data_IF_113551506265
#
_entry.id   IF_113551506265
#
_cell.length_a   1.000
_cell.length_b   1.000
_cell.length_c   1.000
_cell.angle_alpha   90.00
_cell.angle_beta   90.00
_cell.angle_gamma   90.00
#
_symmetry.space_group_name_H-M   'P 1'
#
loop_
_entity.id
_entity.type
_entity.pdbx_description
1 polymer ?
#
# COMPACT_ATOMS: atom_id res chain seq x y z
N UNK A 1 -38.39 -23.79 -14.68
CA UNK A 1 -37.43 -23.15 -16.44
C UNK A 1 -37.15 -22.05 -15.41
N UNK A 2 -35.91 -21.98 -15.78
CA UNK A 2 -35.16 -20.50 -15.77
C UNK A 2 -35.95 -19.14 -16.72
N UNK A 3 -35.79 -18.15 -16.28
CA UNK A 3 -36.56 -16.83 -16.95
C UNK A 3 -34.96 -16.13 -17.62
N UNK A 4 -35.13 -15.59 -19.06
CA UNK A 4 -34.82 -14.76 -19.33
C UNK A 4 -34.85 -12.91 -18.82
N UNK A 5 -33.79 -12.58 -18.28
CA UNK A 5 -34.55 -11.22 -17.34
C UNK A 5 -34.09 -9.78 -18.39
N UNK A 6 -33.07 -9.89 -19.08
CA UNK A 6 -32.59 -9.34 -20.52
C UNK A 6 -31.20 -9.53 -20.87
N UNK A 7 -30.40 -8.87 -21.74
CA UNK A 7 -29.32 -8.72 -22.42
C UNK A 7 -28.41 -8.01 -21.53
N UNK A 8 -27.13 -8.58 -21.53
CA UNK A 8 -26.26 -8.17 -20.95
C UNK A 8 -24.68 -7.57 -21.73
N UNK A 9 -23.89 -6.86 -21.45
CA UNK A 9 -22.64 -5.86 -22.51
C UNK A 9 -21.55 -6.43 -21.59
N UNK A 10 -20.59 -7.35 -22.24
CA UNK A 10 -19.48 -7.20 -22.29
C UNK A 10 -18.16 -6.27 -22.97
N UNK A 11 -17.23 -5.59 -22.74
CA UNK A 11 -16.02 -5.47 -23.64
C UNK A 11 -16.23 -5.52 -24.62
N UNK A 12 -16.20 -6.61 -25.02
CA UNK A 12 -15.91 -6.80 -26.27
C UNK A 12 -17.36 -6.80 -27.37
N UNK A 13 -18.40 -6.44 -26.86
CA UNK A 13 -19.61 -6.32 -27.88
C UNK A 13 -19.98 -4.68 -27.92
N UNK A 14 -18.88 -3.67 -27.49
CA UNK A 14 -18.49 -2.34 -28.12
C UNK A 14 -17.27 -1.64 -28.19
N UNK A 15 -17.17 -0.30 -28.79
CA UNK A 15 -16.63 0.41 -28.88
C UNK A 15 -16.78 1.61 -28.78
N UNK A 16 -15.79 2.36 -28.24
CA UNK A 16 -16.02 4.51 -27.97
C UNK A 16 -16.13 4.61 -29.17
N UNK A 17 -16.90 5.81 -29.39
CA UNK A 17 -17.58 6.34 -30.68
C UNK A 17 -15.87 7.72 -30.40
N UNK A 18 -14.72 7.84 -30.95
CA UNK A 18 -14.11 9.02 -30.92
C UNK A 18 -14.85 10.69 -30.87
N UNK A 19 -14.25 11.27 -30.21
CA UNK A 19 -14.86 12.89 -29.84
C UNK A 19 -13.89 13.62 -29.61
N UNK A 20 -14.21 15.21 -30.07
CA UNK A 20 -13.37 16.05 -30.53
C UNK A 20 -12.45 16.10 -28.82
N UNK A 21 -11.39 16.46 -29.29
CA UNK A 21 -10.38 16.49 -27.89
C UNK A 21 -9.66 17.64 -28.05
N UNK A 22 -9.53 18.56 -27.07
CA UNK A 22 -8.73 20.32 -26.70
C UNK A 22 -7.32 19.46 -25.90
N UNK A 23 -7.12 18.38 -25.99
CA UNK A 23 -5.96 17.50 -24.85
C UNK A 23 -5.63 16.77 -25.19
N UNK A 24 -3.95 16.60 -25.28
CA UNK A 24 -3.02 15.78 -25.97
C UNK A 24 -2.74 14.92 -24.96
N UNK A 25 -2.11 13.73 -24.94
CA UNK A 25 -1.88 12.60 -24.54
C UNK A 25 -1.10 12.58 -23.45
N UNK A 26 0.14 13.50 -23.01
CA UNK A 26 0.83 14.00 -22.00
C UNK A 26 0.14 14.75 -21.53
N UNK A 27 -1.07 15.32 -21.44
CA UNK A 27 -1.94 16.61 -20.82
C UNK A 27 -2.99 15.93 -20.29
N UNK A 28 -3.34 14.50 -20.38
CA UNK A 28 -4.38 14.03 -19.42
C UNK A 28 -4.30 13.54 -18.10
N UNK A 29 -4.80 14.08 -17.30
CA UNK A 29 -4.52 13.58 -15.85
C UNK A 29 -5.46 12.25 -15.33
N UNK A 30 -4.67 11.36 -15.04
CA UNK A 30 -5.40 10.09 -15.21
C UNK A 30 -5.49 9.41 -13.28
N UNK A 31 -5.58 10.91 -12.74
CA UNK A 31 -5.57 10.49 -10.98
C UNK A 31 -7.23 10.31 -10.71
N UNK A 32 -7.30 9.19 -9.71
CA UNK A 32 -8.67 9.20 -9.39
C UNK A 32 -8.90 8.60 -7.80
N UNK A 33 -9.95 8.70 -7.34
CA UNK A 33 -10.05 7.74 -5.81
C UNK A 33 -10.30 6.61 -5.94
N UNK A 34 -9.64 5.65 -4.97
CA UNK A 34 -10.32 4.37 -4.98
C UNK A 34 -11.14 4.35 -3.86
N UNK A 35 -10.86 5.10 -2.48
CA UNK A 35 -12.10 5.50 -1.42
C UNK A 35 -12.28 6.98 -1.45
N UNK A 36 -13.10 7.51 -0.56
CA UNK A 36 -13.19 8.74 -0.20
C UNK A 36 -11.66 9.32 0.19
N UNK A 37 -10.89 9.07 0.88
CA UNK A 37 -9.87 9.49 1.72
C UNK A 37 -8.26 9.06 0.83
N UNK A 38 -8.60 7.83 -0.27
CA UNK A 38 -7.00 7.15 -1.26
C UNK A 38 -7.58 7.74 -2.11
N UNK A 39 -6.60 8.39 -2.89
CA UNK A 39 -6.28 9.25 -4.13
C UNK A 39 -4.99 8.26 -4.74
N UNK A 40 -5.50 7.75 -6.01
CA UNK A 40 -4.63 6.90 -6.69
C UNK A 40 -4.31 7.83 -7.98
N UNK A 41 -3.05 7.85 -7.87
CA UNK A 41 -2.28 8.94 -9.20
C UNK A 41 -2.20 8.41 -10.92
N UNK A 42 -2.37 7.03 -10.66
CA UNK A 42 -2.97 6.37 -11.81
C UNK A 42 -4.32 5.06 -11.48
N UNK A 43 -4.86 5.24 -12.55
CA UNK A 43 -6.42 4.36 -12.10
C UNK A 43 -6.07 2.63 -12.06
N UNK A 44 -4.87 1.81 -11.58
CA UNK A 44 -4.43 0.73 -11.39
C UNK A 44 -4.71 -0.14 -10.14
N UNK A 45 -4.49 -0.90 -9.93
CA UNK A 45 -4.39 -1.70 -8.66
C UNK A 45 -4.57 -3.50 -8.84
N UNK A 46 -3.54 -4.01 -7.96
CA UNK A 46 -3.11 -5.32 -8.48
C UNK A 46 -4.42 -5.91 -7.43
N UNK A 47 -4.39 -7.25 -7.79
CA UNK A 47 -5.53 -8.01 -7.65
C UNK A 47 -4.67 -8.56 -6.00
N UNK A 48 -5.90 -8.98 -5.03
CA UNK A 48 -5.06 -9.53 -3.88
C UNK A 48 -5.09 -11.29 -4.20
N UNK A 49 -4.23 -11.95 -4.93
CA UNK A 49 -4.57 -13.02 -5.68
C UNK A 49 -3.13 -13.71 -5.20
N UNK A 50 -3.72 -14.76 -4.91
CA UNK A 50 -2.16 -15.72 -4.64
C UNK A 50 -1.30 -16.09 -5.81
N UNK A 51 0.02 -15.57 -5.75
CA UNK A 51 1.07 -15.42 -6.68
C UNK A 51 1.00 -14.47 -7.74
N UNK A 52 -0.18 -13.27 -7.63
CA UNK A 52 -0.12 -11.97 -8.12
C UNK A 52 0.49 -10.80 -7.30
N UNK A 53 0.31 -10.63 -6.04
CA UNK A 53 0.59 -10.04 -5.00
C UNK A 53 0.91 -10.09 -3.68
N UNK A 54 2.06 -9.94 -3.60
CA UNK A 54 3.02 -9.87 -2.48
C UNK A 54 3.36 -8.47 -2.47
N UNK A 55 4.56 -8.16 -1.61
CA UNK A 55 5.39 -6.76 -1.32
C UNK A 55 6.13 -6.46 -2.73
N UNK A 56 6.72 -7.16 -3.49
CA UNK A 56 7.20 -6.91 -4.66
C UNK A 56 6.12 -6.09 -5.72
N UNK A 57 5.00 -6.50 -6.43
CA UNK A 57 4.33 -6.36 -6.87
C UNK A 57 3.54 -5.54 -5.93
N UNK A 58 3.25 -4.74 -5.18
CA UNK A 58 2.74 -4.05 -4.65
C UNK A 58 3.41 -2.62 -4.52
N UNK A 59 4.39 -2.88 -4.32
CA UNK A 59 6.01 -2.10 -3.98
C UNK A 59 5.87 -1.46 -5.84
N UNK A 60 5.94 -2.42 -7.02
CA UNK A 60 6.03 -1.63 -8.21
C UNK A 60 4.63 -0.48 -8.41
N UNK A 61 3.19 -1.34 -8.49
CA UNK A 61 2.10 -0.99 -8.35
C UNK A 61 1.99 0.67 -8.07
N UNK A 62 2.52 0.73 -6.66
CA UNK A 62 2.33 2.15 -5.63
C UNK A 62 3.30 2.98 -6.63
N UNK A 63 4.64 2.77 -6.78
CA UNK A 63 5.54 3.67 -7.60
C UNK A 63 5.32 3.84 -8.77
N UNK A 64 4.58 3.50 -9.55
CA UNK A 64 3.69 3.67 -10.42
C UNK A 64 2.31 4.88 -10.35
N UNK A 65 1.64 4.60 -8.95
CA UNK A 65 0.60 5.42 -9.11
C UNK A 65 -0.56 4.86 -8.45
N UNK A 66 -0.64 3.74 -8.88
CA UNK A 66 -1.66 2.84 -8.60
C UNK A 66 -1.74 2.35 -7.19
N UNK A 67 -1.68 1.06 -6.59
CA UNK A 67 -1.81 0.64 -5.58
C UNK A 67 -2.13 -1.09 -5.42
N UNK A 68 -1.27 -2.04 -4.51
CA UNK A 68 -1.59 -3.22 -5.05
C UNK A 68 -1.51 -4.05 -3.51
N UNK A 69 -2.70 -4.96 -3.58
CA UNK A 69 -3.57 -5.87 -2.48
C UNK A 69 -2.82 -6.78 -2.35
N UNK A 70 -2.00 -6.74 -1.19
CA UNK A 70 -1.83 -7.95 -0.51
C UNK A 70 -2.56 -9.67 -0.28
N UNK A 71 -2.15 -10.31 -0.65
CA UNK A 71 -3.10 -11.59 -0.65
C UNK A 71 -3.32 -12.31 0.61
N UNK A 72 -4.53 -12.61 0.85
CA UNK A 72 -4.67 -13.63 2.40
C UNK A 72 -4.16 -15.13 2.55
N UNK A 73 -3.91 -15.32 1.43
CA UNK A 73 -3.52 -16.99 1.61
C UNK A 73 -1.80 -17.02 1.96
N UNK A 74 -2.25 -16.49 3.13
CA UNK A 74 -0.78 -16.74 4.23
C UNK A 74 -1.12 -16.51 5.53
N UNK A 75 -0.19 -16.74 6.89
CA UNK A 75 -1.03 -16.18 7.65
C UNK A 75 -0.87 -15.43 8.21
N UNK A 76 -1.45 -14.42 9.44
CA UNK A 76 -1.56 -13.18 10.23
C UNK A 76 -0.10 -12.24 10.21
N UNK A 77 0.67 -13.23 10.25
CA UNK A 77 1.93 -12.30 10.92
C UNK A 77 2.98 -12.49 9.37
N UNK A 78 2.80 -13.23 8.52
CA UNK A 78 3.42 -13.10 6.91
C UNK A 78 2.44 -12.23 6.48
N UNK A 79 1.25 -11.94 6.50
CA UNK A 79 0.73 -10.75 5.74
C UNK A 79 0.43 -9.52 6.16
N UNK A 80 0.94 -9.23 7.72
CA UNK A 80 1.29 -7.85 8.03
C UNK A 80 2.82 -7.68 7.24
N UNK A 81 3.76 -9.01 7.61
CA UNK A 81 4.83 -8.45 7.67
C UNK A 81 5.38 -8.10 5.71
N UNK A 82 4.38 -8.64 5.38
CA UNK A 82 4.35 -8.10 3.65
C UNK A 82 4.06 -6.84 3.56
N UNK A 83 3.05 -6.59 4.21
CA UNK A 83 2.72 -5.05 4.42
C UNK A 83 3.28 -4.05 4.68
N UNK A 84 4.10 -4.12 5.38
CA UNK A 84 4.92 -3.64 6.35
C UNK A 84 6.41 -4.11 5.28
N UNK A 85 6.76 -4.46 4.73
CA UNK A 85 8.05 -4.24 4.06
C UNK A 85 7.43 -2.76 2.67
N UNK A 86 6.43 -2.92 2.13
CA UNK A 86 5.77 -1.73 1.37
C UNK A 86 6.11 -0.31 2.06
N UNK A 87 5.06 -0.57 3.41
CA UNK A 87 5.65 0.68 4.00
C UNK A 87 6.93 1.24 4.12
N UNK A 88 7.76 0.11 4.08
CA UNK A 88 9.38 0.01 4.83
C UNK A 88 10.32 0.89 3.43
N UNK A 89 9.29 0.25 2.57
CA UNK A 89 10.64 0.46 1.11
C UNK A 89 10.97 1.92 0.53
N UNK A 90 9.88 2.67 0.94
CA UNK A 90 9.82 4.20 0.73
C UNK A 90 9.23 5.13 1.77
N UNK A 91 10.54 6.06 2.37
CA UNK A 91 10.02 7.32 3.22
C UNK A 91 10.73 8.38 2.61
N UNK A 92 9.70 9.15 3.05
CA UNK A 92 10.10 10.86 2.51
C UNK A 92 11.20 10.93 3.81
N UNK A 93 10.86 11.16 4.88
CA UNK A 93 11.34 11.17 6.28
C UNK A 93 11.01 9.35 6.94
N UNK A 94 12.08 8.76 7.48
CA UNK A 94 11.64 7.91 8.55
C UNK A 94 11.38 8.45 9.53
N UNK A 95 9.86 8.21 10.07
CA UNK A 95 9.87 8.99 11.12
C UNK A 95 10.01 7.91 12.41
N UNK A 96 10.39 6.90 11.97
CA UNK A 96 10.49 5.54 13.01
C UNK A 96 11.93 4.75 12.67
N UNK A 97 13.03 5.39 12.65
CA UNK A 97 14.38 4.85 12.27
C UNK A 97 14.63 4.09 13.19
N UNK A 98 15.03 2.63 12.65
CA UNK A 98 15.83 1.34 13.41
C UNK A 98 16.85 2.33 14.12
N UNK A 99 17.22 2.25 15.56
CA UNK A 99 18.27 2.67 16.13
C UNK A 99 19.02 1.63 17.21
N UNK A 100 19.75 1.98 17.29
CA UNK A 100 20.86 0.76 18.62
C UNK A 100 21.62 2.07 19.54
N UNK A 101 21.68 1.36 20.85
CA UNK A 101 22.63 1.43 21.98
C UNK A 101 24.16 2.00 21.34
N UNK A 102 24.86 2.22 21.78
CA UNK A 102 26.25 2.40 21.63
C UNK A 102 26.76 1.00 22.29
N UNK A 103 26.22 1.09 23.19
CA UNK A 103 26.75 -0.43 24.14
C UNK A 103 26.10 -1.85 23.28
N UNK A 104 25.59 -2.22 22.17
CA UNK A 104 25.52 -3.17 21.27
C UNK A 104 26.41 -3.32 20.80
N UNK A 105 26.80 -4.54 20.12
CA UNK A 105 27.93 -4.64 19.56
C UNK A 105 28.07 -4.71 17.39
N UNK A 106 28.75 -4.41 17.45
CA UNK A 106 29.02 -4.38 15.79
C UNK A 106 28.50 -5.47 15.17
N UNK A 107 28.04 -6.69 15.90
CA UNK A 107 27.45 -7.84 15.00
C UNK A 107 26.43 -7.76 15.47
N UNK A 108 25.46 -6.89 16.36
CA UNK A 108 24.24 -6.57 16.32
C UNK A 108 23.67 -5.39 15.35
N UNK A 109 24.89 -4.59 14.69
CA UNK A 109 24.69 -3.96 13.69
C UNK A 109 24.38 -4.35 12.65
N UNK A 110 25.36 -5.43 12.23
CA UNK A 110 25.74 -5.81 11.08
C UNK A 110 24.47 -6.65 10.79
N UNK A 111 23.28 -7.35 12.00
CA UNK A 111 22.38 -8.45 12.03
C UNK A 111 21.33 -7.41 11.27
N UNK A 112 21.27 -6.02 12.27
CA UNK A 112 19.79 -5.42 11.69
C UNK A 112 19.84 -4.77 10.38
N UNK A 113 21.32 -4.70 9.84
CA UNK A 113 21.44 -3.96 8.44
C UNK A 113 20.92 -5.16 7.49
N UNK A 114 21.79 -6.44 7.77
CA UNK A 114 21.83 -7.08 6.61
C UNK A 114 20.13 -7.60 6.94
N UNK A 115 18.94 -8.02 8.07
CA UNK A 115 18.25 -8.13 8.29
C UNK A 115 17.01 -7.42 7.89
N UNK A 116 17.02 -5.62 7.13
CA UNK A 116 16.58 -4.69 6.70
C UNK A 116 16.74 -4.60 6.02
N UNK A 117 17.84 -4.91 4.97
CA UNK A 117 18.77 -4.13 4.18
C UNK A 117 18.58 -2.74 4.08
N UNK A 118 19.18 -2.25 5.58
CA UNK A 118 19.79 -1.13 5.41
C UNK A 118 21.33 -1.02 5.65
N UNK A 119 21.78 0.23 5.10
CA UNK A 119 23.19 0.31 5.11
C UNK A 119 24.05 1.25 6.12
N UNK A 120 22.75 1.66 7.02
CA UNK A 120 23.40 2.32 8.26
C UNK A 120 22.47 2.70 9.26
N UNK A 121 22.24 2.51 10.63
CA UNK A 121 21.70 2.83 11.71
C UNK A 121 22.29 4.06 12.62
N UNK A 122 20.94 4.66 13.66
CA UNK A 122 21.38 5.94 14.21
C UNK A 122 21.29 5.25 15.21
N UNK A 123 22.60 5.77 16.19
CA UNK A 123 23.01 5.66 17.55
C UNK A 123 22.45 6.29 18.60
N UNK A 124 21.78 5.93 19.45
CA UNK A 124 21.32 6.69 20.96
C UNK A 124 21.36 6.40 22.15
N UNK A 125 21.62 7.70 22.60
CA UNK A 125 21.21 7.48 24.68
C UNK A 125 19.99 7.70 24.86
N UNK A 126 19.17 6.65 25.03
CA UNK A 126 17.74 6.88 25.57
C UNK A 126 17.27 7.02 23.96
N UNK A 127 16.65 8.08 24.05
CA UNK A 127 16.20 8.87 22.65
C UNK A 127 17.30 9.61 22.21
N UNK A 128 18.21 10.16 22.56
CA UNK A 128 19.43 11.34 22.14
C UNK A 128 20.15 10.89 21.23
N UNK A 129 20.43 11.61 20.20
CA UNK A 129 21.25 10.82 19.23
C UNK A 129 22.47 11.32 19.34
N UNK A 130 23.32 10.38 19.34
CA UNK A 130 24.81 10.57 20.05
C UNK A 130 25.97 9.43 18.74
N UNK A 131 25.56 9.17 17.21
CA UNK A 131 25.89 9.04 16.59
C UNK A 131 25.10 8.21 15.57
N UNK A 132 26.07 7.53 14.48
CA UNK A 132 25.58 6.93 13.42
C UNK A 132 26.47 5.73 13.22
N UNK A 133 26.44 4.42 12.72
CA UNK A 133 27.02 3.38 12.25
C UNK A 133 26.87 2.93 10.83
N UNK A 134 27.38 2.57 9.82
CA UNK A 134 26.97 2.33 8.57
C UNK A 134 27.63 1.51 8.04
N UNK A 135 27.54 0.56 6.81
CA UNK A 135 28.53 -0.45 6.35
C UNK A 135 29.73 0.20 5.76
N UNK A 136 30.06 1.19 5.27
CA UNK A 136 31.33 1.90 5.57
C UNK A 136 32.15 1.35 6.98
N UNK A 137 31.67 1.67 7.65
CA UNK A 137 32.22 1.56 9.24
C UNK A 137 32.76 0.21 9.09
N UNK A 138 31.80 -0.68 8.92
CA UNK A 138 31.91 -2.26 8.93
C UNK A 138 32.50 -3.00 8.08
N UNK A 139 32.97 -1.98 6.86
CA UNK A 139 33.64 -2.93 5.94
C UNK A 139 35.07 -3.85 5.99
N UNK A 140 35.83 -3.06 7.00
CA UNK A 140 36.99 -3.08 7.19
C UNK A 140 37.20 -3.72 8.51
N UNK A 141 36.13 -3.82 9.64
CA UNK A 141 36.35 -4.48 10.91
C UNK A 141 36.00 -6.34 10.80
N UNK A 142 37.21 -6.61 11.83
CA UNK A 142 37.55 -8.05 11.70
C UNK A 142 36.96 -9.02 13.13
N UNK A 143 36.61 -7.59 13.95
CA UNK A 143 35.96 -8.01 15.21
C UNK A 143 34.72 -7.53 15.88
N UNK A 144 33.67 -8.14 15.47
CA UNK A 144 32.39 -7.95 15.49
C UNK A 144 31.80 -8.01 16.88
N UNK A 145 32.73 -8.68 18.00
CA UNK A 145 32.46 -8.19 19.49
C UNK A 145 32.56 -7.09 19.75
N UNK A 146 33.58 -6.10 19.43
CA UNK A 146 33.34 -4.83 19.63
C UNK A 146 32.31 -3.89 20.01
N UNK A 147 32.21 -2.82 21.13
CA UNK A 147 31.24 -1.89 20.82
C UNK A 147 31.11 -1.00 20.11
N UNK A 148 29.65 -0.81 19.13
CA UNK A 148 29.26 0.34 18.32
C UNK A 148 29.77 1.85 18.90
N UNK A 149 30.37 2.17 19.69
CA UNK A 149 31.18 3.41 20.24
C UNK A 149 32.57 3.35 19.77
N UNK A 150 32.87 2.24 19.66
CA UNK A 150 34.61 1.69 19.27
C UNK A 150 34.40 2.09 17.74
N UNK A 151 33.46 2.36 16.95
CA UNK A 151 33.71 2.37 15.62
C UNK A 151 32.66 3.39 15.03
N UNK A 152 31.68 4.08 15.71
CA UNK A 152 30.39 4.88 14.93
C UNK A 152 30.91 6.14 15.00
N UNK A 153 30.50 7.23 13.82
CA UNK A 153 30.67 7.99 13.67
C UNK A 153 29.85 9.20 14.79
N UNK A 154 30.61 9.69 15.80
CA UNK A 154 30.40 10.47 16.92
C UNK A 154 30.26 12.08 16.78
N UNK A 155 31.26 12.37 15.92
CA UNK A 155 31.65 13.57 15.98
C UNK A 155 31.21 14.31 14.53
N UNK A 156 31.17 15.61 14.56
CA UNK A 156 30.66 16.18 13.31
C UNK A 156 30.05 15.56 12.93
N UNK A 157 28.71 14.94 13.36
CA UNK A 157 27.51 14.88 12.81
C UNK A 157 26.62 16.02 12.12
N UNK A 158 26.03 15.43 10.64
CA UNK A 158 25.18 16.43 10.57
C UNK A 158 23.77 15.40 9.92
N UNK A 159 22.75 16.59 10.78
CA UNK A 159 21.62 16.91 10.96
C UNK A 159 20.94 17.62 10.78
N UNK A 160 19.72 17.81 10.57
CA UNK A 160 18.38 18.22 10.35
C UNK A 160 17.60 18.30 11.36
N UNK A 161 16.77 19.72 11.56
CA UNK A 161 15.53 19.59 12.68
C UNK A 161 14.10 19.14 11.63
N UNK A 162 13.30 18.62 12.61
CA UNK A 162 11.73 17.95 11.97
C UNK A 162 11.16 19.45 11.02
N UNK A 163 10.31 18.79 10.40
CA UNK A 163 10.02 19.45 8.90
C UNK A 163 10.62 19.96 8.14
N UNK A 164 11.88 19.87 7.98
CA UNK A 164 12.73 19.88 6.69
C UNK A 164 12.63 19.30 5.36
N UNK A 165 12.23 19.73 4.37
CA UNK A 165 11.90 19.64 2.84
C UNK A 165 12.95 18.70 2.68
N UNK A 166 12.20 17.67 1.60
CA UNK A 166 12.95 16.73 0.91
C UNK A 166 14.44 17.43 -0.20
N UNK A 167 13.71 18.51 -0.38
CA UNK A 167 14.78 19.45 -1.20
C UNK A 167 16.11 19.90 -0.87
N UNK A 168 15.39 20.33 0.29
CA UNK A 168 16.45 21.00 1.46
C UNK A 168 17.49 19.37 2.18
N UNK A 169 17.20 19.08 2.61
CA UNK A 169 17.60 17.76 2.83
C UNK A 169 18.88 17.09 1.51
N UNK A 170 18.33 17.10 0.57
CA UNK A 170 19.27 17.04 -0.82
C UNK A 170 20.53 18.10 -0.46
N UNK A 171 20.12 19.26 -0.44
CA UNK A 171 21.46 20.43 -0.56
C UNK A 171 22.01 19.66 0.64
N UNK A 172 21.86 19.83 1.86
CA UNK A 172 22.08 18.99 2.97
C UNK A 172 23.06 17.78 2.70
N UNK A 173 22.72 16.71 2.02
CA UNK A 173 23.68 15.49 1.58
C UNK A 173 24.39 16.13 0.62
N UNK A 174 24.69 16.29 -0.04
CA UNK A 174 25.16 17.22 -1.33
C UNK A 174 26.55 17.97 -0.78
N UNK A 175 26.09 19.04 -0.02
CA UNK A 175 27.34 19.83 0.44
C UNK A 175 27.91 19.22 1.38
N UNK A 176 27.20 17.50 2.25
CA UNK A 176 28.62 17.16 3.24
C UNK A 176 28.76 16.07 2.79
N UNK A 177 28.33 15.18 1.38
CA UNK A 177 28.52 13.95 0.94
C UNK A 177 29.02 13.11 1.74
N UNK A 178 27.55 13.14 2.12
CA UNK A 178 27.29 12.05 3.42
C UNK A 178 25.66 11.32 2.19
N UNK A 179 25.40 10.46 3.10
CA UNK A 179 24.21 9.51 2.39
C UNK A 179 22.72 9.37 3.29
N UNK A 180 23.17 9.88 4.14
CA UNK A 180 22.17 9.79 5.57
C UNK A 180 22.31 11.42 6.49
N UNK A 181 20.42 11.55 6.89
CA UNK A 181 20.75 12.65 7.22
C UNK A 181 19.61 12.36 8.73
N UNK A 182 20.10 12.14 9.42
CA UNK A 182 19.47 12.33 10.89
C UNK A 182 18.50 13.31 10.98
N UNK A 183 17.21 13.19 11.41
CA UNK A 183 16.08 14.35 12.11
C UNK A 183 15.81 14.35 13.60
N UNK A 184 16.30 15.53 13.98
CA UNK A 184 16.98 15.71 15.48
C UNK A 184 15.56 16.98 16.01
N UNK A 185 15.02 16.50 17.25
CA UNK A 185 14.28 17.75 17.31
C UNK A 185 15.58 18.92 18.41
N UNK A 186 14.49 20.02 18.92
CA UNK A 186 15.65 21.11 19.67
C UNK A 186 16.72 20.29 20.80
N UNK A 187 16.05 19.08 21.33
CA UNK A 187 17.14 18.49 23.31
C UNK A 187 17.86 17.42 21.95
N UNK A 188 18.17 17.21 20.82
CA UNK A 188 18.70 16.73 19.86
C UNK A 188 17.99 15.25 20.21
N UNK A 189 17.09 14.58 20.00
CA UNK A 189 16.11 13.51 20.22
C UNK A 189 16.01 13.28 18.81
N UNK A 190 16.16 12.07 18.58
CA UNK A 190 16.41 11.54 17.00
C UNK A 190 14.62 11.06 16.92
N UNK A 191 14.15 11.92 15.61
CA UNK A 191 13.22 12.01 15.33
C UNK A 191 12.82 11.34 14.04
N UNK A 192 13.83 10.93 13.12
CA UNK A 192 13.68 10.40 11.97
C UNK A 192 15.18 10.37 10.94
N UNK A 193 14.83 9.81 10.16
CA UNK A 193 16.22 9.98 9.16
C UNK A 193 15.92 10.01 7.78
N UNK A 194 16.71 10.54 6.77
CA UNK A 194 16.57 10.85 5.55
C UNK A 194 17.46 10.11 4.72
N UNK A 195 17.53 9.49 3.66
CA UNK A 195 18.18 8.78 2.73
C UNK A 195 18.75 9.37 1.49
N UNK A 196 19.99 9.64 0.61
CA UNK A 196 20.18 9.95 -0.59
C UNK A 196 19.48 8.45 -1.79
N UNK A 197 19.22 7.72 -1.12
CA UNK A 197 18.30 6.59 -1.84
C UNK A 197 16.78 7.31 -1.92
N UNK A 198 16.36 7.59 -0.70
CA UNK A 198 14.63 7.67 -0.85
C UNK A 198 14.19 9.04 -1.51
N UNK A 199 15.44 10.25 -1.58
CA UNK A 199 15.59 11.08 -2.38
C UNK A 199 15.65 10.94 -3.78
N UNK A 200 16.51 9.90 -4.27
CA UNK A 200 16.47 9.36 -6.22
C UNK A 200 15.46 8.24 -6.15
N UNK A 201 14.52 7.83 -5.21
CA UNK A 201 13.79 7.33 -5.52
C UNK A 201 12.60 7.76 -5.42
N UNK A 202 12.50 9.11 -5.22
CA UNK A 202 11.26 10.39 -5.63
C UNK A 202 11.22 10.92 -6.85
N UNK A 203 12.95 11.10 -7.18
CA UNK A 203 13.30 11.65 -8.51
C UNK A 203 12.33 10.55 -9.91
N UNK A 204 12.92 9.32 -9.01
CA UNK A 204 12.54 8.22 -10.09
C UNK A 204 10.93 8.00 -10.56
N UNK A 205 10.49 8.06 -9.27
CA UNK A 205 8.98 7.87 -9.54
C UNK A 205 8.30 8.89 -8.87
N UNK A 206 8.22 9.74 -9.82
CA UNK A 206 7.38 10.97 -9.40
C UNK A 206 5.51 11.02 -9.55
N UNK A 207 5.54 9.61 -9.67
CA UNK A 207 3.61 9.26 -9.21
C UNK A 207 3.89 8.36 -8.42
N UNK A 208 4.17 8.39 -7.89
CA UNK A 208 4.16 7.31 -6.54
C UNK A 208 2.95 7.36 -5.62
N UNK A 209 2.52 6.62 -5.49
CA UNK A 209 0.88 6.75 -4.73
C UNK A 209 1.51 6.78 -3.56
N UNK A 210 1.24 7.57 -2.30
CA UNK A 210 1.88 7.50 -0.83
C UNK A 210 0.77 8.06 0.14
N UNK A 211 1.23 7.39 1.14
CA UNK A 211 0.28 8.40 1.96
C UNK A 211 0.98 9.47 2.98
N UNK A 212 0.14 10.21 3.52
CA UNK A 212 0.72 11.50 4.50
C UNK A 212 1.86 11.38 5.10
N UNK A 213 2.32 10.48 5.20
CA UNK A 213 4.07 10.45 5.93
C UNK A 213 4.92 9.81 4.63
N UNK A 214 4.72 10.09 3.26
CA UNK A 214 5.12 9.96 2.64
C UNK A 214 5.66 7.90 2.02
N UNK A 215 5.40 7.33 2.59
CA UNK A 215 5.34 5.79 2.75
C UNK A 215 3.83 5.28 1.40
N UNK A 216 4.59 4.43 0.56
CA UNK A 216 3.89 4.18 -0.41
C UNK A 216 2.43 3.34 0.17
N UNK A 217 1.39 3.51 -1.10
CA UNK A 217 0.24 2.88 -0.17
C UNK A 217 0.20 1.46 -0.70
N UNK A 218 -0.37 0.84 0.27
CA UNK A 218 -0.87 -0.67 0.57
C UNK A 218 -1.89 -1.28 0.73
N UNK A 219 -2.62 -2.11 0.38
CA UNK A 219 -3.76 -2.26 0.73
C UNK A 219 -3.90 -3.64 0.86
N UNK A 220 -4.59 -5.09 1.87
CA UNK A 220 -4.30 -6.19 2.38
C UNK A 220 -6.10 -6.76 2.03
N UNK A 221 -6.11 -7.95 1.28
CA UNK A 221 -7.23 -8.48 1.14
C UNK A 221 -7.45 -9.55 2.49
N UNK A 222 -8.81 -9.82 3.08
CA UNK A 222 -9.15 -10.31 4.50
C UNK A 222 -10.33 -10.96 3.68
N UNK A 223 -10.45 -12.05 4.66
CA UNK A 223 -11.40 -13.23 4.81
C UNK A 223 -12.66 -13.24 5.00
N UNK A 224 -13.70 -14.19 5.51
CA UNK A 224 -15.12 -13.66 6.28
C UNK A 224 -14.86 -15.19 7.49
N UNK A 225 -13.68 -15.67 8.24
CA UNK A 225 -13.13 -15.96 8.88
C UNK A 225 -13.32 -15.57 10.07
N UNK A 226 -13.36 -16.38 11.75
CA UNK A 226 -13.68 -16.10 12.77
C UNK A 226 -12.31 -15.05 13.61
N UNK A 227 -11.46 -15.24 13.47
CA UNK A 227 -9.90 -14.54 13.52
C UNK A 227 -9.71 -13.18 12.52
N UNK A 228 -10.65 -12.66 11.87
CA UNK A 228 -10.40 -11.52 10.57
C UNK A 228 -10.12 -10.25 11.58
N UNK A 229 -10.59 -10.07 13.08
CA UNK A 229 -10.40 -9.34 13.49
C UNK A 229 -8.48 -9.09 13.85
N UNK A 230 -8.23 -10.40 14.87
CA UNK A 230 -6.87 -9.94 14.55
C UNK A 230 -5.96 -10.47 13.50
N UNK A 231 -6.33 -10.54 12.10
CA UNK A 231 -5.78 -10.24 10.86
C UNK A 231 -5.60 -8.52 11.01
N UNK A 232 -7.09 -8.20 10.48
CA UNK A 232 -7.11 -6.60 10.94
C UNK A 232 -6.22 -5.98 11.48
N UNK A 233 -6.31 -5.92 12.75
CA UNK A 233 -5.45 -5.54 13.70
C UNK A 233 -4.22 -6.02 13.59
N UNK A 234 -3.30 -6.87 13.06
CA UNK A 234 -1.83 -7.09 12.54
C UNK A 234 -1.63 -6.06 11.06
N UNK A 235 -2.65 -6.02 10.64
CA UNK A 235 -2.50 -5.19 9.32
C UNK A 235 -2.35 -4.03 9.35
N UNK A 236 -3.01 -3.14 10.00
CA UNK A 236 -3.19 -1.96 10.74
C UNK A 236 -2.15 -1.54 11.59
N UNK A 237 -1.57 -2.41 12.62
CA UNK A 237 -0.29 -2.24 13.02
C UNK A 237 0.87 -2.28 11.87
N UNK A 238 1.19 -2.95 10.91
CA UNK A 238 1.58 -2.51 10.02
C UNK A 238 1.34 -1.12 8.53
N UNK A 239 0.57 -0.57 9.42
CA UNK A 239 -0.19 0.58 8.41
C UNK A 239 -0.81 -0.11 7.53
N UNK A 240 -1.49 -0.38 7.51
CA UNK A 240 -2.41 -1.04 5.55
C UNK A 240 -2.98 0.69 5.49
N UNK A 241 -3.23 0.78 4.40
CA UNK A 241 -3.95 1.93 3.92
C UNK A 241 -5.14 1.50 3.85
N UNK A 242 -5.64 0.22 3.17
CA UNK A 242 -7.16 -0.23 2.86
C UNK A 242 -7.36 -1.32 3.01
N UNK A 243 -8.28 -1.89 3.60
CA UNK A 243 -8.82 -3.47 3.80
C UNK A 243 -10.03 -4.04 2.25
N UNK A 244 -9.62 -4.89 1.37
CA UNK A 244 -10.53 -5.54 0.62
C UNK A 244 -10.77 -6.62 1.15
N UNK A 245 -12.05 -6.86 1.56
CA UNK A 245 -12.95 -8.16 1.75
C UNK A 245 -13.47 -8.42 0.58
N UNK A 246 -12.63 -9.60 0.09
CA UNK A 246 -12.58 -10.45 -0.84
C UNK A 246 -13.32 -11.54 -1.10
N UNK A 247 -14.58 -11.99 -1.63
CA UNK A 247 -15.28 -12.82 -1.62
C UNK A 247 -15.82 -12.97 -3.34
N UNK A 248 -15.99 -14.66 -3.16
CA UNK A 248 -16.67 -14.71 -4.88
C UNK A 248 -18.20 -14.47 -5.08
N UNK A 249 -18.88 -13.56 -3.45
CA UNK A 249 -20.35 -13.54 -3.73
C UNK A 249 -20.12 -12.77 -2.60
N UNK A 250 -20.20 -11.38 -2.63
CA UNK A 250 -20.15 -10.04 -1.65
C UNK A 250 -21.35 -9.80 -1.28
N UNK A 251 -22.59 -10.30 -2.07
CA UNK A 251 -24.18 -10.27 -1.06
C UNK A 251 -24.54 -10.93 0.08
N UNK A 252 -23.75 -11.44 0.66
CA UNK A 252 -23.91 -12.99 1.73
C UNK A 252 -24.04 -12.26 2.86
N UNK A 253 -24.77 -12.26 3.83
CA UNK A 253 -25.04 -12.25 5.45
C UNK A 253 -23.44 -12.25 5.71
N UNK A 254 -22.74 -13.10 5.80
CA UNK A 254 -21.32 -13.05 6.48
C UNK A 254 -20.10 -11.69 6.00
N UNK A 255 -20.63 -10.97 4.92
CA UNK A 255 -19.73 -9.87 4.03
C UNK A 255 -20.11 -8.52 5.24
N UNK A 256 -21.87 -8.68 5.39
CA UNK A 256 -22.39 -7.60 5.74
C UNK A 256 -22.06 -7.45 7.51
N UNK A 257 -21.76 -8.86 8.47
CA UNK A 257 -21.54 -8.58 9.51
C UNK A 257 -19.96 -8.41 9.52
N UNK A 258 -19.08 -9.02 8.79
CA UNK A 258 -17.88 -8.89 8.83
C UNK A 258 -17.10 -7.43 8.39
N UNK A 259 -18.05 -7.02 7.70
CA UNK A 259 -17.96 -5.51 7.20
C UNK A 259 -18.05 -4.60 8.75
N UNK A 260 -19.43 -4.62 8.96
CA UNK A 260 -19.82 -3.94 10.18
C UNK A 260 -18.80 -3.98 11.12
N UNK A 261 -18.07 -5.47 11.35
CA UNK A 261 -17.57 -5.70 12.61
C UNK A 261 -16.38 -4.70 12.30
N UNK A 262 -15.65 -4.74 11.50
CA UNK A 262 -14.48 -4.04 11.12
C UNK A 262 -14.88 -2.50 11.14
N UNK A 263 -15.74 -2.11 10.51
CA UNK A 263 -16.02 -0.66 10.98
C UNK A 263 -16.26 -0.22 12.31
N UNK A 264 -16.95 -1.04 13.38
CA UNK A 264 -17.20 -0.66 14.30
C UNK A 264 -15.53 -0.53 15.30
N UNK A 265 -14.72 -1.61 14.74
CA UNK A 265 -13.67 -1.40 15.82
C UNK A 265 -12.81 -0.61 15.29
N UNK A 266 -12.54 -0.17 13.97
CA UNK A 266 -11.99 1.21 12.88
C UNK A 266 -12.56 1.47 11.86
N UNK A 267 -13.37 2.79 12.48
CA UNK A 267 -14.18 3.43 11.89
C UNK A 267 -13.77 4.19 11.08
N UNK A 268 -11.91 5.20 10.71
CA UNK A 268 -11.44 5.56 10.04
C UNK A 268 -10.98 4.50 8.53
N UNK A 269 -10.67 3.26 8.82
CA UNK A 269 -9.95 2.24 8.12
C UNK A 269 -10.64 2.03 7.20
N UNK A 270 -10.44 2.40 5.58
CA UNK A 270 -10.79 2.39 4.66
C UNK A 270 -11.03 0.69 4.02
N UNK A 271 -12.29 0.41 4.00
CA UNK A 271 -13.21 -0.81 3.44
C UNK A 271 -13.75 -1.11 2.12
N UNK A 272 -12.62 -1.34 1.27
CA UNK A 272 -14.00 -2.19 0.25
C UNK A 272 -14.02 -3.39 -0.03
N UNK A 273 -15.53 -3.71 0.08
CA UNK A 273 -16.27 -4.79 -0.18
C UNK A 273 -17.13 -5.46 -1.44
N UNK A 274 -16.59 -6.44 -1.46
CA UNK A 274 -17.07 -7.46 -3.27
C UNK A 274 -17.06 -9.21 -2.63
N UNK A 275 -16.66 -9.65 -4.02
CA UNK A 275 -17.32 -8.51 -5.09
C UNK A 275 -18.60 -8.99 -5.81
N UNK A 276 -19.04 -7.37 -6.12
CA UNK A 276 -21.10 -7.25 -6.26
C UNK A 276 -20.78 -7.26 -7.92
N UNK A 277 -22.03 -7.80 -8.59
CA UNK A 277 -22.58 -7.61 -9.89
C UNK A 277 -23.65 -6.69 -10.01
N UNK A 278 -24.72 -6.15 -8.84
CA UNK A 278 -26.09 -5.97 -8.80
C UNK A 278 -25.77 -4.45 -7.67
N UNK A 279 -26.86 -3.38 -8.45
CA UNK A 279 -27.58 -2.20 -8.06
C UNK A 279 -27.93 -2.57 -6.37
N UNK A 280 -28.64 -3.64 -6.61
CA UNK A 280 -29.47 -4.01 -4.61
C UNK A 280 -28.18 -3.99 -3.70
N UNK A 281 -27.07 -5.37 -4.51
CA UNK A 281 -25.80 -6.07 -3.36
C UNK A 281 -25.00 -4.54 -3.58
N UNK A 282 -24.92 -3.54 -4.17
CA UNK A 282 -23.96 -2.55 -3.67
C UNK A 282 -24.97 -1.31 -2.55
N UNK A 283 -26.16 -1.45 -2.67
CA UNK A 283 -26.36 -0.57 -1.87
C UNK A 283 -26.49 -0.56 -0.57
N UNK A 284 -26.96 -2.26 -0.60
CA UNK A 284 -26.68 -2.95 1.13
C UNK A 284 -25.38 -2.70 1.23
N UNK A 285 -24.63 -3.26 0.34
CA UNK A 285 -23.00 -2.85 1.09
C UNK A 285 -22.59 -1.36 1.66
N UNK A 286 -23.35 -0.17 0.71
CA UNK A 286 -22.97 1.08 0.99
C UNK A 286 -23.22 1.53 2.51
N UNK A 287 -24.95 0.75 2.88
CA UNK A 287 -25.76 0.51 3.84
C UNK A 287 -25.07 0.26 5.09
N UNK A 288 -24.05 -0.68 4.91
CA UNK A 288 -23.44 -1.11 5.52
C UNK A 288 -21.65 -1.18 6.00
N UNK A 289 -22.01 0.24 5.58
CA UNK A 289 -20.25 0.71 5.96
C UNK A 289 -19.54 0.64 4.79
N UNK A 290 -19.32 0.08 3.64
CA UNK A 290 -18.26 0.13 2.65
C UNK A 290 -17.61 1.41 2.32
N UNK A 291 -16.87 1.67 2.10
CA UNK A 291 -15.98 2.76 1.48
C UNK A 291 -15.66 3.08 -0.20
N UNK A 292 -15.91 2.00 -0.48
CA UNK A 292 -16.16 1.56 -2.01
C UNK A 292 -16.37 -0.13 -2.27
N UNK A 293 -16.61 -0.40 -3.21
CA UNK A 293 -17.17 -1.73 -3.73
C UNK A 293 -16.19 -2.38 -5.11
N UNK A 294 -16.22 -3.60 -5.07
CA UNK A 294 -15.63 -4.43 -5.88
C UNK A 294 -16.72 -4.92 -6.72
N UNK A 295 -16.35 -4.60 -8.03
CA UNK A 295 -17.32 -5.20 -8.64
C UNK A 295 -16.67 -6.52 -10.12
N UNK A 296 -17.69 -6.99 -9.80
CA UNK A 296 -17.64 -8.16 -10.83
C UNK A 296 -17.47 -9.44 -10.59
N UNK A 297 -18.05 -10.77 -11.21
CA UNK A 297 -18.54 -11.64 -10.99
C UNK A 297 -18.79 -12.34 -12.30
N UNK A 298 -17.89 -13.68 -12.43
CA UNK A 298 -17.10 -14.33 -13.52
C UNK A 298 -16.87 -13.69 -14.42
N UNK A 299 -16.46 -12.28 -14.83
CA UNK A 299 -16.19 -11.52 -16.25
C UNK A 299 -14.50 -12.10 -16.06
N UNK A 300 -13.75 -12.82 -15.87
CA UNK A 300 -12.34 -12.96 -16.20
C UNK A 300 -11.81 -13.78 -17.11
N UNK A 301 -11.33 -14.09 -17.71
CA UNK A 301 -10.78 -15.33 -18.58
C UNK A 301 -10.70 -16.48 -17.54
N UNK A 302 -9.79 -16.43 -17.05
CA UNK A 302 -8.95 -16.87 -16.30
C UNK A 302 -10.13 -17.91 -14.80
N UNK A 303 -12.00 -16.82 -14.70
CA UNK A 303 -12.55 -17.61 -13.98
C UNK A 303 -13.49 -18.53 -14.35
N UNK A 304 -13.35 -19.30 -13.27
CA UNK A 304 -14.22 -20.56 -13.65
C UNK A 304 -15.33 -20.74 -13.27
N UNK A 305 -16.42 -19.44 -12.24
CA UNK A 305 -17.38 -19.31 -11.95
C UNK A 305 -18.46 -19.53 -12.52
N UNK A 306 -18.20 -18.81 -14.15
CA UNK A 306 -19.59 -18.70 -15.17
C UNK A 306 -19.62 -20.16 -15.85
N UNK A 307 -18.68 -21.00 -16.23
CA UNK A 307 -18.33 -22.77 -16.62
C UNK A 307 -18.49 -23.58 -15.68
N UNK A 308 -18.54 -23.47 -14.54
CA UNK A 308 -18.49 -24.51 -13.41
C UNK A 308 -20.06 -24.22 -12.57
N UNK A 309 -20.11 -22.95 -12.31
CA UNK A 309 -21.32 -22.50 -11.54
C UNK A 309 -22.73 -21.71 -12.35
N UNK A 310 -22.52 -21.29 -13.68
CA UNK A 310 -23.31 -20.89 -14.28
C UNK A 310 -23.40 -19.40 -13.91
N UNK A 311 -22.52 -19.29 -13.20
CA UNK A 311 -23.10 -17.89 -12.17
C UNK A 311 -22.21 -16.46 -13.09
N UNK A 312 -22.28 -15.25 -13.18
CA UNK A 312 -21.91 -14.00 -13.58
C UNK A 312 -23.06 -13.00 -14.02
N UNK A 313 -22.42 -12.00 -13.94
CA UNK A 313 -22.74 -10.90 -15.39
C UNK A 313 -22.30 -10.29 -15.77
N UNK A 314 -22.25 -10.06 -17.47
CA UNK A 314 -21.65 -9.31 -18.23
C UNK A 314 -21.21 -8.03 -17.77
N UNK A 315 -19.69 -7.55 -17.66
CA UNK A 315 -18.92 -6.69 -16.95
C UNK A 315 -19.66 -5.39 -17.06
N UNK A 316 -19.45 -5.01 -18.12
CA UNK A 316 -20.33 -3.63 -18.39
C UNK A 316 -21.38 -3.26 -18.24
N UNK A 317 -22.37 -4.26 -17.60
CA UNK A 317 -23.72 -4.15 -17.47
C UNK A 317 -23.70 -4.34 -16.02
N UNK A 318 -21.97 -4.99 -15.13
CA UNK A 318 -22.48 -4.90 -14.09
C UNK A 318 -21.91 -3.52 -13.78
N UNK A 319 -20.98 -2.81 -14.21
CA UNK A 319 -20.48 -1.24 -13.75
C UNK A 319 -21.33 -0.58 -14.13
N UNK A 320 -22.42 -0.81 -14.97
CA UNK A 320 -23.36 0.38 -15.28
C UNK A 320 -24.61 0.31 -14.36
N UNK A 321 -24.71 -0.70 -14.13
CA UNK A 321 -26.02 -1.02 -13.14
C UNK A 321 -24.96 -0.43 -11.44
N UNK A 322 -24.31 -0.93 -10.94
CA UNK A 322 -23.42 -0.49 -9.97
C UNK A 322 -23.34 0.95 -9.80
N UNK A 323 -22.82 1.51 -10.71
CA UNK A 323 -22.29 2.77 -10.82
C UNK A 323 -23.58 3.99 -10.85
N UNK A 324 -24.72 3.52 -11.14
CA UNK A 324 -25.90 4.35 -10.91
C UNK A 324 -26.36 4.09 -9.45
N UNK A 325 -25.87 3.51 -8.79
CA UNK A 325 -26.47 3.14 -7.22
C UNK A 325 -25.20 4.15 -6.19
N UNK A 326 -23.88 3.45 -6.86
CA UNK A 326 -22.75 4.18 -6.12
C UNK A 326 -22.33 6.07 -6.51
N UNK A 327 -22.78 6.41 -7.33
CA UNK A 327 -23.25 7.94 -7.41
C UNK A 327 -24.14 8.52 -6.75
N UNK A 328 -25.15 7.93 -6.49
CA UNK A 328 -26.07 8.52 -5.62
C UNK A 328 -25.53 8.67 -3.85
N UNK A 329 -24.58 7.69 -3.36
CA UNK A 329 -24.20 7.85 -2.39
C UNK A 329 -23.09 8.47 -2.13
N UNK A 330 -22.26 8.96 -3.39
CA UNK A 330 -21.18 9.26 -3.46
C UNK A 330 -19.99 7.86 -3.05
N UNK A 331 -19.91 7.06 -3.08
CA UNK A 331 -19.31 5.94 -3.20
C UNK A 331 -18.70 5.68 -4.70
N UNK A 332 -17.47 5.12 -4.55
CA UNK A 332 -16.45 4.90 -5.45
C UNK A 332 -16.56 3.41 -5.71
N UNK A 333 -16.25 3.04 -6.75
CA UNK A 333 -16.41 1.68 -7.08
C UNK A 333 -15.05 1.09 -7.90
N UNK A 334 -14.80 -0.18 -7.61
CA UNK A 334 -13.72 -0.34 -8.67
C UNK A 334 -14.03 -1.66 -8.90
N UNK A 335 -13.44 -2.10 -10.59
CA UNK A 335 -13.86 -2.74 -11.35
C UNK A 335 -12.14 -4.39 -11.04
N UNK A 336 -13.08 -5.31 -10.90
CA UNK A 336 -12.42 -6.22 -11.78
C UNK A 336 -11.82 -6.65 -13.28
N UNK A 337 -10.43 -7.04 -13.38
CA UNK A 337 -10.46 -6.50 -15.35
C UNK A 337 -10.70 -8.05 -15.54
N UNK A 338 -11.87 -7.67 -16.84
CA UNK A 338 -12.70 -8.34 -17.65
C UNK A 338 -12.39 -8.34 -19.09
N UNK A 339 -11.43 -7.52 -19.70
CA UNK A 339 -11.06 -6.97 -20.84
C UNK A 339 -10.06 -7.57 -21.93
N UNK A 340 -9.01 -8.24 -20.46
CA UNK A 340 -7.64 -8.58 -21.73
C UNK A 340 -6.97 -9.84 -20.93
N UNK A 341 -7.32 -10.90 -20.64
CA UNK A 341 -6.98 -11.87 -20.66
C UNK A 341 -6.50 -12.69 -21.82
N UNK A 342 -6.81 -12.26 -23.11
CA UNK A 342 -6.32 -12.66 -24.45
C UNK A 342 -4.60 -12.88 -24.69
N UNK A 343 -3.82 -13.50 -23.73
CA UNK A 343 -2.33 -14.00 -24.17
C UNK A 343 -2.67 -15.14 -24.70
#
# INVERSE_FOLDING_TARGET
MGTIIGEGITFDDVLLVPAYSKVIPNQVDVTTHLTKKIKLNIPMMSAGMDTVTEHRMAIAMARQGGIGIIHKNMSIEAQAEEVDKVKRSENGVITDPFFLSADHTLEDANNLMAKFRISGVPITEGKKLVGIITNRDLKFETDFTKKIRECMTSEGLITAKEGITLEEAKKILAKSRKEKLPIVDDDFNLKGLITIKDIEKQIKYPLAAKDEQGRLLCGAAVGITANVLDRVDALVKAHVDVIVIDSAHGHSANIFKTLRLIKEHYPDLQVIAGNVATAEATRDLIAAGADAVKVGIGPGSICTTRVVAGIGVPQITAVYDVSQVAKKYNCLLYTSDAADDRI
#
